data_IF_836867711691
#
_entry.id   IF_836867711691
#
_cell.length_a   1.000
_cell.length_b   1.000
_cell.length_c   1.000
_cell.angle_alpha   90.00
_cell.angle_beta   90.00
_cell.angle_gamma   90.00
#
_symmetry.space_group_name_H-M   'P 1'
#
loop_
_entity.id
_entity.type
_entity.pdbx_description
1 polymer ?
#
# COMPACT_ATOMS: atom_id res chain seq x y z
N UNK A 1 55.99 -49.12 -9.19
CA UNK A 1 56.32 -50.05 -10.04
C UNK A 1 56.92 -49.01 -11.03
N UNK A 2 58.06 -49.29 -11.11
CA UNK A 2 59.38 -48.44 -12.13
C UNK A 2 59.15 -48.26 -13.32
N UNK A 3 59.42 -47.21 -13.97
CA UNK A 3 59.25 -46.88 -15.67
C UNK A 3 60.02 -47.93 -16.33
N UNK A 4 61.68 -47.94 -15.46
CA UNK A 4 62.61 -48.74 -16.38
C UNK A 4 62.18 -50.28 -16.37
N UNK A 5 61.36 -50.99 -14.86
CA UNK A 5 61.01 -52.26 -15.43
C UNK A 5 60.46 -52.33 -16.16
N UNK A 6 59.22 -51.28 -16.57
CA UNK A 6 58.07 -52.05 -17.78
C UNK A 6 59.09 -51.98 -18.69
N UNK A 7 59.81 -51.10 -19.12
CA UNK A 7 60.53 -51.01 -20.29
C UNK A 7 61.17 -52.66 -20.85
N UNK A 8 62.02 -53.05 -19.89
CA UNK A 8 63.43 -54.10 -19.71
C UNK A 8 62.24 -55.54 -19.64
N UNK A 9 60.55 -54.92 -19.37
CA UNK A 9 59.56 -56.26 -19.53
C UNK A 9 59.07 -55.90 -21.37
N UNK A 10 58.98 -55.03 -21.43
CA UNK A 10 58.26 -54.85 -22.76
C UNK A 10 59.43 -55.15 -23.91
N UNK A 11 60.56 -54.82 -23.71
CA UNK A 11 61.64 -55.18 -24.81
C UNK A 11 61.86 -56.85 -24.55
N UNK A 12 61.76 -57.46 -23.45
CA UNK A 12 61.84 -58.80 -23.36
C UNK A 12 60.85 -59.58 -23.93
N UNK A 13 59.08 -58.84 -23.95
CA UNK A 13 58.39 -59.23 -25.03
C UNK A 13 58.27 -59.37 -26.38
N UNK A 14 59.44 -58.06 -26.65
CA UNK A 14 59.02 -58.01 -27.92
C UNK A 14 60.72 -59.06 -28.79
N UNK A 15 61.01 -59.64 -27.93
CA UNK A 15 63.00 -59.79 -28.10
C UNK A 15 62.82 -61.10 -29.47
N UNK A 16 61.45 -61.85 -28.87
CA UNK A 16 61.72 -63.55 -29.68
C UNK A 16 60.39 -63.54 -30.66
N UNK A 17 59.90 -62.36 -31.09
CA UNK A 17 58.62 -62.06 -31.72
C UNK A 17 59.01 -61.80 -33.44
N UNK A 18 58.38 -62.27 -34.46
CA UNK A 18 58.75 -62.05 -36.01
C UNK A 18 58.14 -60.63 -36.07
N UNK A 19 58.67 -59.63 -37.16
CA UNK A 19 58.65 -58.39 -37.41
C UNK A 19 57.51 -58.57 -37.79
N UNK A 20 56.48 -59.47 -38.31
CA UNK A 20 55.34 -59.25 -38.76
C UNK A 20 54.38 -58.76 -37.58
N UNK A 21 54.70 -59.79 -36.42
CA UNK A 21 53.67 -60.04 -35.07
C UNK A 21 54.44 -58.55 -34.50
N UNK A 22 55.15 -57.66 -34.24
CA UNK A 22 55.51 -56.60 -33.90
C UNK A 22 54.59 -55.44 -34.30
N UNK A 23 54.62 -55.56 -36.11
CA UNK A 23 53.91 -54.78 -36.76
C UNK A 23 52.27 -54.92 -36.06
N UNK A 24 51.83 -55.85 -35.74
CA UNK A 24 50.63 -56.19 -35.66
C UNK A 24 50.03 -55.35 -33.97
N UNK A 25 50.75 -55.48 -33.15
CA UNK A 25 50.66 -55.26 -31.68
C UNK A 25 50.91 -53.58 -32.09
N UNK A 26 51.80 -53.01 -32.42
CA UNK A 26 51.44 -51.45 -32.62
C UNK A 26 50.47 -50.91 -33.30
N UNK A 27 49.95 -51.98 -34.85
CA UNK A 27 48.68 -51.03 -35.27
C UNK A 27 47.19 -51.67 -34.16
N UNK A 28 47.13 -52.66 -33.48
CA UNK A 28 46.37 -52.90 -32.21
C UNK A 28 46.30 -51.81 -31.33
N UNK A 29 47.42 -51.25 -31.19
CA UNK A 29 47.77 -50.08 -29.83
C UNK A 29 47.24 -48.97 -30.38
N UNK A 30 47.59 -48.63 -31.97
CA UNK A 30 46.78 -47.46 -32.43
C UNK A 30 45.53 -47.52 -32.51
N UNK A 31 44.98 -48.53 -32.49
CA UNK A 31 43.58 -48.76 -32.89
C UNK A 31 42.97 -48.49 -31.17
N UNK A 32 43.46 -48.82 -30.65
CA UNK A 32 43.04 -48.65 -29.06
C UNK A 32 43.23 -46.96 -28.59
N UNK A 33 44.42 -46.30 -28.96
CA UNK A 33 44.46 -45.05 -28.71
C UNK A 33 43.87 -44.13 -29.47
N UNK A 34 43.31 -44.27 -31.00
CA UNK A 34 42.42 -43.67 -31.44
C UNK A 34 40.95 -44.13 -31.55
N UNK A 35 40.49 -44.79 -30.37
CA UNK A 35 38.80 -45.09 -30.24
C UNK A 35 38.99 -44.62 -28.85
N UNK A 36 39.95 -44.29 -27.96
CA UNK A 36 39.89 -43.72 -26.76
C UNK A 36 39.78 -41.97 -27.15
N UNK A 37 40.63 -41.81 -27.89
CA UNK A 37 40.58 -40.49 -28.64
C UNK A 37 39.74 -39.95 -29.23
N UNK A 38 38.98 -40.67 -29.49
CA UNK A 38 37.67 -40.23 -30.66
C UNK A 38 36.17 -40.50 -29.71
N UNK A 39 36.14 -41.08 -28.65
CA UNK A 39 35.60 -41.40 -27.70
C UNK A 39 35.11 -39.95 -27.16
N UNK A 40 36.55 -39.51 -26.59
CA UNK A 40 36.78 -38.43 -26.28
C UNK A 40 36.38 -37.60 -26.83
N UNK A 41 36.68 -36.70 -27.99
CA UNK A 41 36.25 -35.64 -28.91
C UNK A 41 34.88 -35.81 -28.86
N UNK A 42 34.19 -36.39 -29.93
CA UNK A 42 32.79 -36.79 -29.77
C UNK A 42 31.71 -36.02 -29.15
N UNK A 43 31.55 -36.42 -27.97
CA UNK A 43 31.16 -35.50 -26.85
C UNK A 43 30.98 -33.82 -26.75
N UNK A 44 32.30 -33.48 -26.96
CA UNK A 44 33.23 -32.08 -26.88
C UNK A 44 32.69 -31.50 -28.11
N UNK A 45 32.53 -32.18 -29.09
CA UNK A 45 32.18 -32.08 -30.88
C UNK A 45 30.73 -31.80 -30.96
N UNK A 46 29.97 -32.87 -30.33
CA UNK A 46 28.33 -32.80 -30.18
C UNK A 46 27.54 -31.08 -29.40
N UNK A 47 28.44 -30.94 -28.53
CA UNK A 47 27.99 -29.72 -27.24
C UNK A 47 28.20 -28.86 -28.31
N UNK A 48 29.04 -28.91 -28.87
CA UNK A 48 29.70 -27.39 -29.48
C UNK A 48 29.03 -26.83 -30.88
N UNK A 49 28.51 -28.31 -31.36
CA UNK A 49 27.90 -28.09 -32.73
C UNK A 49 25.93 -27.83 -32.12
N UNK A 50 25.44 -28.30 -31.10
CA UNK A 50 23.91 -28.08 -30.82
C UNK A 50 24.36 -26.67 -30.31
N UNK A 51 25.32 -26.58 -29.00
CA UNK A 51 24.79 -24.50 -28.58
C UNK A 51 24.60 -23.61 -29.90
N UNK A 52 25.88 -24.04 -31.13
CA UNK A 52 26.13 -22.86 -32.21
C UNK A 52 24.82 -23.53 -33.12
N UNK A 53 24.06 -24.52 -33.34
CA UNK A 53 22.77 -24.51 -33.50
C UNK A 53 21.53 -23.61 -33.19
N UNK A 54 21.55 -23.66 -31.79
CA UNK A 54 20.73 -23.28 -30.53
C UNK A 54 20.71 -21.56 -30.86
N UNK A 55 22.31 -21.29 -30.38
CA UNK A 55 22.07 -19.64 -30.72
C UNK A 55 22.01 -18.99 -31.70
N UNK A 56 21.98 -19.79 -33.05
CA UNK A 56 22.06 -19.69 -34.13
C UNK A 56 20.40 -19.14 -34.38
N UNK A 57 19.22 -20.66 -33.71
CA UNK A 57 18.07 -20.01 -33.82
C UNK A 57 17.28 -19.26 -33.11
N UNK A 58 17.87 -18.95 -31.65
CA UNK A 58 17.64 -18.37 -30.70
C UNK A 58 17.75 -16.51 -31.45
N UNK A 59 18.80 -16.53 -32.37
CA UNK A 59 19.15 -15.14 -32.80
C UNK A 59 18.39 -14.79 -34.03
N UNK A 60 17.93 -15.76 -34.72
CA UNK A 60 16.89 -15.84 -35.84
C UNK A 60 15.55 -15.48 -35.06
N UNK A 61 14.94 -15.82 -34.20
CA UNK A 61 13.80 -15.73 -33.61
C UNK A 61 13.56 -13.97 -32.98
N UNK A 62 15.19 -13.96 -32.56
CA UNK A 62 15.01 -12.47 -31.74
C UNK A 62 14.64 -11.11 -33.03
N UNK A 63 15.21 -11.43 -34.16
CA UNK A 63 14.94 -10.57 -35.14
C UNK A 63 13.84 -10.56 -35.95
N UNK A 64 13.21 -11.65 -35.85
CA UNK A 64 11.93 -11.97 -36.30
C UNK A 64 10.54 -11.39 -35.59
N UNK A 65 11.24 -11.22 -34.16
CA UNK A 65 10.58 -10.68 -32.74
C UNK A 65 10.29 -9.33 -32.65
N UNK A 66 11.49 -8.20 -33.62
CA UNK A 66 11.67 -7.13 -33.87
C UNK A 66 10.41 -6.57 -34.31
N UNK A 67 9.34 -5.64 -33.51
CA UNK A 67 8.19 -4.72 -33.79
C UNK A 67 8.39 -4.61 -35.39
N UNK A 68 7.49 -4.51 -36.37
CA UNK A 68 7.54 -3.51 -37.56
C UNK A 68 7.59 -2.01 -37.45
N UNK A 69 8.37 -1.66 -38.03
CA UNK A 69 7.63 0.11 -37.58
C UNK A 69 6.18 0.44 -37.30
N UNK A 70 5.45 0.06 -38.32
CA UNK A 70 3.71 0.03 -38.23
C UNK A 70 3.31 -0.42 -36.66
N UNK A 71 3.56 -1.63 -36.06
CA UNK A 71 3.26 -2.17 -34.91
C UNK A 71 3.63 -0.75 -33.41
N UNK A 72 4.79 -0.54 -33.46
CA UNK A 72 5.58 0.59 -32.65
C UNK A 72 4.77 1.83 -32.89
N UNK A 73 4.38 2.48 -33.66
CA UNK A 73 3.52 3.41 -33.97
C UNK A 73 2.09 3.11 -33.53
N UNK A 74 1.49 2.15 -33.82
CA UNK A 74 0.07 1.26 -33.15
C UNK A 74 0.38 1.91 -31.62
N UNK A 75 1.62 1.18 -30.86
CA UNK A 75 1.73 1.33 -29.44
C UNK A 75 1.92 2.64 -28.56
N UNK A 76 2.98 3.21 -29.44
CA UNK A 76 3.26 4.87 -28.99
C UNK A 76 1.90 5.60 -29.25
N UNK A 77 1.02 5.57 -30.18
CA UNK A 77 -0.32 6.05 -30.47
C UNK A 77 -1.11 5.70 -29.16
N UNK A 78 -1.16 4.57 -28.85
CA UNK A 78 -1.85 4.03 -27.82
C UNK A 78 -1.63 4.55 -26.41
N UNK A 79 -0.25 4.31 -26.15
CA UNK A 79 0.60 5.00 -24.34
C UNK A 79 0.14 6.85 -24.81
N UNK A 80 0.44 7.59 -25.61
CA UNK A 80 -0.23 8.67 -25.83
C UNK A 80 -1.45 8.74 -25.65
N UNK A 81 -2.52 8.08 -26.03
CA UNK A 81 -3.86 8.21 -25.46
C UNK A 81 -3.96 8.27 -24.36
N UNK A 82 -3.42 6.99 -23.75
CA UNK A 82 -3.45 6.66 -22.61
C UNK A 82 -2.80 7.68 -21.20
N UNK A 83 -2.02 8.84 -21.87
CA UNK A 83 -1.24 9.44 -21.10
C UNK A 83 -2.38 11.01 -21.19
N UNK A 84 -2.84 11.08 -22.05
CA UNK A 84 -4.00 12.40 -22.18
C UNK A 84 -4.99 11.94 -21.55
N UNK A 85 -5.51 10.52 -21.22
CA UNK A 85 -6.74 10.54 -20.35
C UNK A 85 -6.07 10.53 -19.28
N UNK A 86 -4.95 10.30 -18.79
CA UNK A 86 -4.52 10.58 -17.49
C UNK A 86 -4.13 11.22 -17.00
N UNK A 87 -3.69 12.84 -17.64
CA UNK A 87 -3.79 13.81 -17.58
C UNK A 87 -5.11 14.69 -17.61
N UNK A 88 -6.12 14.25 -17.78
CA UNK A 88 -7.84 14.61 -17.99
C UNK A 88 -7.95 14.48 -16.78
N UNK A 89 -7.90 12.64 -16.37
CA UNK A 89 -8.09 12.54 -15.09
C UNK A 89 -7.63 12.98 -13.79
N UNK A 90 -6.60 13.47 -13.86
CA UNK A 90 -5.85 13.81 -12.98
C UNK A 90 -5.92 15.54 -13.04
N UNK A 91 -6.40 16.32 -13.73
CA UNK A 91 -6.73 17.81 -14.41
C UNK A 91 -8.31 17.37 -13.18
N UNK A 92 -9.45 16.51 -13.32
CA UNK A 92 -10.73 16.77 -12.72
C UNK A 92 -10.65 16.36 -11.23
N UNK A 93 -9.59 15.36 -11.13
CA UNK A 93 -9.19 15.14 -9.71
C UNK A 93 -8.52 16.35 -9.06
N UNK A 94 -8.21 17.00 -9.36
CA UNK A 94 -7.66 18.22 -9.01
C UNK A 94 -8.27 19.48 -8.77
N UNK A 95 -8.99 19.75 -9.67
CA UNK A 95 -10.43 20.59 -9.57
C UNK A 95 -11.71 20.16 -8.56
N UNK A 96 -11.50 18.56 -8.81
CA UNK A 96 -12.72 18.40 -7.50
C UNK A 96 -11.95 18.27 -5.93
N UNK A 97 -10.36 17.81 -5.42
CA UNK A 97 -9.89 18.41 -4.72
C UNK A 97 -10.14 19.44 -4.04
N UNK A 98 -9.41 20.85 -5.16
CA UNK A 98 -9.74 22.77 -4.64
C UNK A 98 -11.10 22.35 -4.69
N UNK A 99 -12.48 21.95 -4.96
CA UNK A 99 -13.89 22.41 -5.01
C UNK A 99 -14.40 21.88 -3.74
N UNK A 100 -13.96 20.62 -2.86
CA UNK A 100 -13.77 19.60 -1.79
C UNK A 100 -13.28 20.65 -0.49
N UNK A 101 -11.85 21.25 -1.27
CA UNK A 101 -11.16 21.89 -0.68
C UNK A 101 -11.93 23.64 0.40
N UNK A 102 -12.27 23.89 -0.74
CA UNK A 102 -13.10 25.30 -0.58
C UNK A 102 -14.41 25.37 0.05
N UNK A 103 -15.04 24.07 -0.26
CA UNK A 103 -16.21 24.12 0.51
C UNK A 103 -16.35 23.51 1.51
N UNK A 104 -15.01 22.86 2.51
CA UNK A 104 -14.47 22.39 3.85
C UNK A 104 -14.50 23.55 4.44
N UNK A 105 -13.22 24.00 4.20
CA UNK A 105 -12.70 25.72 4.18
C UNK A 105 -14.40 26.91 4.81
N UNK A 106 -15.20 26.80 3.87
CA UNK A 106 -16.19 27.55 4.06
C UNK A 106 -17.32 27.03 5.22
N UNK A 107 -17.51 25.60 5.56
CA UNK A 107 -17.93 24.90 6.39
C UNK A 107 -16.91 25.12 7.66
N UNK A 108 -15.70 24.74 7.47
CA UNK A 108 -15.33 25.20 8.78
C UNK A 108 -15.20 26.66 8.72
N UNK A 109 -15.17 27.46 8.57
CA UNK A 109 -15.40 28.87 8.85
C UNK A 109 -16.79 28.97 9.01
N UNK A 110 -17.64 28.25 8.84
CA UNK A 110 -19.59 28.92 9.08
C UNK A 110 -19.40 28.26 10.46
N UNK A 111 -19.03 27.05 11.17
CA UNK A 111 -18.98 26.39 12.03
C UNK A 111 -18.30 26.87 13.05
N UNK A 112 -16.97 27.53 12.56
CA UNK A 112 -16.04 28.24 13.83
C UNK A 112 -16.27 29.39 14.27
N UNK A 113 -17.29 30.02 13.58
CA UNK A 113 -17.75 31.05 14.32
C UNK A 113 -18.08 31.23 16.08
N UNK A 114 -18.00 30.13 16.32
CA UNK A 114 -18.13 30.39 18.04
C UNK A 114 -16.51 29.83 18.32
N UNK A 115 -15.69 30.97 18.03
CA UNK A 115 -14.22 30.60 17.82
C UNK A 115 -13.83 31.18 19.90
N UNK A 116 -14.76 30.35 20.37
CA UNK A 116 -14.53 30.67 22.01
C UNK A 116 -15.21 29.58 22.76
N UNK A 117 -14.66 28.75 23.27
CA UNK A 117 -14.98 27.63 24.30
C UNK A 117 -15.89 28.50 24.92
N UNK A 118 -15.92 29.62 25.68
CA UNK A 118 -16.29 30.31 26.37
C UNK A 118 -18.13 30.93 25.67
N UNK A 119 -18.16 31.30 24.63
CA UNK A 119 -19.25 31.50 24.18
C UNK A 119 -20.25 30.22 23.94
N UNK A 120 -19.57 29.14 23.56
CA UNK A 120 -20.18 27.49 23.57
C UNK A 120 -21.11 27.48 25.32
N UNK A 121 -20.31 27.23 26.20
CA UNK A 121 -20.28 27.75 27.86
C UNK A 121 -21.27 28.65 28.38
N UNK A 122 -21.23 29.64 27.35
CA UNK A 122 -22.34 31.00 27.77
C UNK A 122 -23.68 30.79 27.03
N UNK A 123 -23.70 30.41 26.07
CA UNK A 123 -24.63 30.10 25.16
C UNK A 123 -25.69 28.76 26.35
N UNK A 124 -25.00 27.52 26.36
CA UNK A 124 -25.31 26.16 27.19
C UNK A 124 -25.85 27.22 28.62
N UNK A 125 -25.81 27.88 29.16
CA UNK A 125 -25.66 28.25 30.75
C UNK A 125 -26.91 29.36 30.14
N UNK A 126 -27.12 30.44 29.20
CA UNK A 126 -28.26 31.25 28.40
C UNK A 126 -29.50 30.20 28.65
N UNK A 127 -29.58 29.17 27.90
CA UNK A 127 -30.20 28.44 27.59
C UNK A 127 -30.84 27.67 28.87
N UNK A 128 -29.85 27.22 29.37
CA UNK A 128 -30.34 26.70 31.11
C UNK A 128 -31.36 27.93 31.91
N UNK A 129 -30.68 29.18 31.80
CA UNK A 129 -31.26 30.18 32.54
C UNK A 129 -32.94 30.29 31.88
N UNK A 130 -32.64 30.92 30.82
CA UNK A 130 -34.26 30.63 29.70
C UNK A 130 -35.15 29.49 30.49
N UNK A 131 -34.85 28.21 30.45
CA UNK A 131 -35.45 27.35 30.47
C UNK A 131 -35.95 26.91 32.14
N UNK A 132 -35.73 27.70 32.71
CA UNK A 132 -35.44 27.19 34.03
C UNK A 132 -34.69 25.85 34.55
N UNK A 133 -33.39 25.74 33.88
CA UNK A 133 -32.71 24.10 34.35
C UNK A 133 -31.25 25.25 35.30
N UNK A 134 -31.57 24.11 36.22
CA UNK A 134 -30.54 24.81 37.34
C UNK A 134 -29.00 23.96 37.45
N UNK A 135 -28.37 24.29 37.16
CA UNK A 135 -27.23 23.94 36.47
C UNK A 135 -25.81 23.64 37.53
N UNK A 136 -25.91 22.46 38.32
CA UNK A 136 -24.99 22.07 39.51
C UNK A 136 -23.59 22.16 39.46
N UNK A 137 -23.25 21.97 38.16
CA UNK A 137 -21.41 21.50 38.00
C UNK A 137 -22.07 21.12 36.42
N UNK A 138 -20.63 21.72 35.84
CA UNK A 138 -20.10 21.98 34.37
C UNK A 138 -18.71 21.01 34.40
N UNK A 139 -18.70 19.93 33.79
CA UNK A 139 -17.06 19.32 33.61
C UNK A 139 -16.69 19.24 32.15
N UNK A 140 -15.21 19.76 32.01
CA UNK A 140 -14.64 19.86 30.59
C UNK A 140 -14.31 18.37 30.06
N UNK A 141 -15.12 17.90 28.82
CA UNK A 141 -14.41 16.39 28.33
C UNK A 141 -13.84 16.54 27.31
N UNK A 142 -13.67 18.01 26.54
CA UNK A 142 -13.08 18.40 25.55
C UNK A 142 -11.51 17.89 25.17
N UNK A 143 -11.54 16.85 24.08
CA UNK A 143 -9.90 16.42 24.12
C UNK A 143 -9.39 17.21 22.70
N UNK A 144 -7.83 17.46 23.12
CA UNK A 144 -6.88 18.15 21.27
C UNK A 144 -7.61 17.24 20.35
N UNK A 145 -7.82 18.50 19.66
CA UNK A 145 -8.02 17.72 17.76
C UNK A 145 -6.84 17.33 17.38
N UNK A 146 -6.52 16.48 16.88
CA UNK A 146 -5.31 16.31 16.75
C UNK A 146 -5.15 16.03 15.15
N UNK A 147 -5.80 15.59 14.41
CA UNK A 147 -5.68 15.85 12.70
C UNK A 147 -6.72 16.56 12.42
N UNK A 148 -6.19 17.13 11.15
CA UNK A 148 -6.87 18.51 10.09
C UNK A 148 -7.62 17.38 8.94
N UNK A 149 -8.38 18.32 9.10
CA UNK A 149 -9.77 17.70 7.90
C UNK A 149 -10.39 16.38 8.45
N UNK A 150 -10.58 16.33 9.67
CA UNK A 150 -11.06 15.14 10.30
C UNK A 150 -12.86 15.42 11.05
N UNK A 151 -13.91 15.41 10.90
CA UNK A 151 -15.30 15.89 11.92
C UNK A 151 -14.64 15.17 13.64
N UNK A 152 -14.61 15.83 14.02
CA UNK A 152 -14.93 15.49 15.59
C UNK A 152 -15.46 16.30 16.04
N UNK A 153 -15.33 15.95 17.65
CA UNK A 153 -15.89 17.03 18.85
C UNK A 153 -15.16 18.36 18.82
N UNK A 154 -15.26 19.01 18.84
CA UNK A 154 -14.75 20.50 19.20
C UNK A 154 -14.68 21.04 20.72
N UNK A 155 -16.06 21.28 20.97
CA UNK A 155 -16.42 20.77 22.34
C UNK A 155 -16.82 20.31 23.45
N UNK A 156 -16.59 19.19 24.27
CA UNK A 156 -17.20 17.97 24.76
C UNK A 156 -17.55 18.84 26.37
N UNK A 157 -18.89 18.86 26.69
CA UNK A 157 -19.09 19.19 28.30
C UNK A 157 -20.40 18.07 29.09
N UNK A 158 -20.04 17.99 29.96
CA UNK A 158 -20.95 16.94 31.03
C UNK A 158 -21.47 18.10 32.22
N UNK A 159 -22.59 17.96 31.89
CA UNK A 159 -23.58 18.70 32.72
C UNK A 159 -24.61 18.34 33.79
N UNK A 160 -24.44 18.83 35.13
CA UNK A 160 -25.64 18.24 35.52
C UNK A 160 -26.45 18.90 35.96
N UNK A 161 -27.52 18.52 36.09
CA UNK A 161 -28.38 19.84 36.63
C UNK A 161 -29.89 19.21 37.60
N UNK A 162 -30.71 20.09 37.88
CA UNK A 162 -31.73 19.63 38.33
C UNK A 162 -32.81 21.17 37.82
N UNK A 163 -33.91 20.48 37.07
CA UNK A 163 -35.42 20.82 36.75
C UNK A 163 -36.76 19.87 36.95
N UNK A 164 -37.57 20.53 36.19
CA UNK A 164 -38.71 19.81 35.63
C UNK A 164 -38.63 19.17 34.50
N UNK A 165 -39.41 18.05 34.41
CA UNK A 165 -39.45 17.85 33.00
C UNK A 165 -39.60 18.10 31.82
N UNK A 166 -40.89 18.99 32.29
CA UNK A 166 -41.17 19.86 30.80
C UNK A 166 -40.16 21.01 30.40
N UNK A 167 -39.21 21.38 31.69
CA UNK A 167 -38.31 21.98 31.39
C UNK A 167 -37.23 21.94 31.03
N UNK A 168 -36.62 20.73 31.06
CA UNK A 168 -35.87 20.10 30.62
C UNK A 168 -35.79 19.58 29.43
N UNK A 169 -37.21 19.02 28.77
CA UNK A 169 -37.28 19.04 27.15
C UNK A 169 -37.29 20.12 26.54
N UNK A 170 -37.79 21.64 26.83
CA UNK A 170 -37.93 22.76 26.48
C UNK A 170 -36.34 23.09 26.20
N UNK A 171 -35.44 22.95 26.98
CA UNK A 171 -34.04 23.22 27.70
C UNK A 171 -33.08 22.56 25.64
N UNK A 172 -33.62 20.79 26.01
CA UNK A 172 -32.51 20.11 24.85
C UNK A 172 -33.09 20.95 23.17
N UNK A 173 -34.73 20.79 23.12
CA UNK A 173 -35.13 21.46 21.85
C UNK A 173 -34.34 22.84 21.83
N UNK A 174 -34.40 23.70 22.95
CA UNK A 174 -33.69 25.04 22.23
C UNK A 174 -32.09 25.14 21.96
N UNK A 175 -31.15 23.87 22.29
CA UNK A 175 -30.11 23.47 22.32
C UNK A 175 -30.21 23.22 20.77
N UNK A 176 -30.95 22.49 20.28
CA UNK A 176 -30.77 21.84 19.17
C UNK A 176 -31.41 22.55 17.82
N UNK A 177 -32.20 23.78 17.90
CA UNK A 177 -32.30 24.58 16.73
C UNK A 177 -31.74 25.40 16.41
N UNK A 178 -30.31 25.41 17.05
CA UNK A 178 -28.92 26.21 16.42
C UNK A 178 -28.78 25.32 15.08
N UNK A 179 -28.01 25.93 14.56
CA UNK A 179 -26.98 26.07 12.91
C UNK A 179 -25.74 25.12 13.85
N UNK A 180 -25.87 24.72 14.73
CA UNK A 180 -24.08 24.60 14.98
C UNK A 180 -24.90 22.83 15.40
N UNK A 181 -24.02 21.71 14.97
CA UNK A 181 -24.22 20.30 15.09
C UNK A 181 -24.02 19.85 16.68
N UNK A 182 -24.67 20.31 17.38
CA UNK A 182 -24.86 20.33 18.68
C UNK A 182 -25.33 18.62 19.08
N UNK A 183 -24.67 17.58 19.69
CA UNK A 183 -25.35 16.86 20.10
C UNK A 183 -25.62 16.67 21.79
N UNK A 184 -26.03 15.62 22.04
CA UNK A 184 -26.78 15.35 23.12
C UNK A 184 -26.65 14.25 23.46
N UNK A 185 -25.90 13.51 24.19
CA UNK A 185 -25.74 12.51 24.32
C UNK A 185 -25.47 12.27 26.07
N UNK A 186 -25.56 10.65 26.58
CA UNK A 186 -25.11 9.96 27.88
C UNK A 186 -25.84 10.81 28.71
N UNK A 187 -27.62 10.87 28.38
CA UNK A 187 -28.26 11.47 29.35
C UNK A 187 -28.53 10.77 30.45
N UNK A 188 -28.08 10.83 31.99
CA UNK A 188 -28.56 9.68 33.05
C UNK A 188 -30.03 10.88 33.66
N UNK A 189 -31.16 10.62 33.98
CA UNK A 189 -32.16 11.32 34.85
C UNK A 189 -32.27 9.97 35.57
N UNK A 190 -32.32 11.21 37.56
CA UNK A 190 -32.76 10.36 38.58
C UNK A 190 -34.07 11.04 38.71
N UNK A 191 -35.46 10.70 38.91
CA UNK A 191 -36.01 11.40 39.79
C UNK A 191 -36.42 11.35 40.96
N UNK A 192 -36.52 12.63 41.48
CA UNK A 192 -36.21 12.97 43.08
C UNK A 192 -38.27 13.47 43.25
N UNK A 193 -38.61 13.02 44.44
CA UNK A 193 -40.04 13.35 44.60
C UNK A 193 -40.64 14.89 43.92
N UNK A 194 -39.99 15.29 43.59
CA UNK A 194 -40.41 16.92 43.59
C UNK A 194 -39.26 17.36 41.85
N UNK A 195 -38.24 16.85 41.94
CA UNK A 195 -37.79 17.40 40.74
C UNK A 195 -37.00 16.80 39.90
N UNK A 196 -36.87 16.07 38.35
CA UNK A 196 -35.18 15.42 38.03
C UNK A 196 -33.95 16.23 38.04
N UNK A 197 -33.28 15.57 38.62
CA UNK A 197 -31.57 15.17 38.78
C UNK A 197 -31.00 14.90 37.71
N UNK A 198 -29.86 14.87 36.98
CA UNK A 198 -29.85 14.64 35.72
C UNK A 198 -28.43 14.89 35.82
N UNK A 199 -27.59 14.31 34.08
CA UNK A 199 -26.44 14.60 33.84
C UNK A 199 -26.78 14.24 32.65
N UNK A 200 -26.08 15.27 31.51
CA UNK A 200 -25.86 14.69 29.86
C UNK A 200 -24.81 15.47 29.65
N UNK A 201 -24.14 14.88 28.94
CA UNK A 201 -23.21 15.42 27.37
C UNK A 201 -23.61 16.26 26.38
N UNK A 202 -22.79 17.63 26.25
CA UNK A 202 -23.47 18.08 25.24
C UNK A 202 -22.01 18.47 24.58
N UNK A 203 -22.59 18.33 23.22
CA UNK A 203 -20.58 17.93 22.51
C UNK A 203 -21.26 18.97 21.07
N UNK A 204 -20.87 19.97 20.48
CA UNK A 204 -20.50 20.16 19.51
C UNK A 204 -19.69 19.70 18.28
N UNK A 205 -19.93 19.55 17.19
CA UNK A 205 -19.09 18.71 16.08
C UNK A 205 -18.90 19.82 15.22
N UNK A 206 -17.35 19.45 14.33
CA UNK A 206 -17.09 20.35 13.56
C UNK A 206 -15.70 20.17 12.70
N UNK A 207 -15.16 20.63 11.63
CA UNK A 207 -14.06 20.24 11.11
C UNK A 207 -12.71 21.47 11.37
N UNK A 208 -11.46 20.35 12.11
CA UNK A 208 -10.17 21.66 12.08
C UNK A 208 -10.04 21.87 11.16
N UNK A 209 -9.91 23.43 10.57
CA UNK A 209 -9.25 23.12 8.87
C UNK A 209 -8.22 24.49 9.42
N UNK A 210 -6.63 24.20 8.83
CA UNK A 210 -5.97 24.70 8.77
C UNK A 210 -6.22 26.14 8.43
#
# INVERSE_FOLDING_TARGET
MNIEELILKLDGYFANKKPSEIKMVFIATFFIIFYVAYMSLYDISDEYCRQNIINKENLEKSYLELPTPKYLDEVISKKQKELEDSLVQLKALKANNSFLNTELKKLSTSFFDINNQNSFLNYISKQAEQNSINITNITNNTKPLLQLFTMDKIYDFRITFSSSFTNLLKYINSLEELNLVIDINNIDLNASSLSIIGSMDISTWGIKYQ
#
